data_IF_721304129463
#
_entry.id   IF_721304129463
#
_cell.length_a   1.000
_cell.length_b   1.000
_cell.length_c   1.000
_cell.angle_alpha   90.00
_cell.angle_beta   90.00
_cell.angle_gamma   90.00
#
_symmetry.space_group_name_H-M   'P 1'
#
loop_
_entity.id
_entity.type
_entity.pdbx_description
1 polymer ?
#
# COMPACT_ATOMS: atom_id res chain seq x y z
N UNK A 1 -1.32 64.34 -63.20
CA UNK A 1 -1.44 63.96 -61.29
C UNK A 1 -2.06 62.77 -61.46
N UNK A 2 -1.42 61.60 -60.73
CA UNK A 2 -1.68 60.71 -59.95
C UNK A 2 -2.85 59.64 -60.49
N UNK A 3 -2.70 58.07 -60.15
CA UNK A 3 -1.68 57.45 -59.41
C UNK A 3 -2.23 56.30 -59.85
N UNK A 4 -1.96 55.34 -60.40
CA UNK A 4 -1.33 53.72 -59.74
C UNK A 4 -2.41 53.33 -59.18
N UNK A 5 -2.10 51.58 -59.48
CA UNK A 5 -2.66 50.25 -59.27
C UNK A 5 -3.86 49.63 -59.85
N UNK A 6 -4.32 48.18 -60.17
CA UNK A 6 -3.76 46.85 -59.98
C UNK A 6 -4.16 45.85 -60.11
N UNK A 7 -3.42 44.85 -60.35
CA UNK A 7 -4.16 43.45 -60.25
C UNK A 7 -5.10 42.50 -60.75
N UNK A 8 -4.59 41.94 -61.82
CA UNK A 8 -4.51 39.94 -61.91
C UNK A 8 -5.72 39.77 -62.18
N UNK A 9 -5.28 39.35 -63.45
CA UNK A 9 -6.44 38.20 -64.27
C UNK A 9 -6.39 36.64 -63.80
N UNK A 10 -7.71 36.40 -63.50
CA UNK A 10 -7.95 34.82 -62.98
C UNK A 10 -8.44 34.11 -64.28
N UNK A 11 -7.26 33.28 -64.83
CA UNK A 11 -7.22 32.23 -65.20
C UNK A 11 -7.78 31.08 -64.16
N UNK A 12 -8.82 30.43 -64.74
CA UNK A 12 -9.49 29.29 -63.79
C UNK A 12 -8.74 27.66 -64.16
N UNK A 13 -8.45 27.52 -63.63
CA UNK A 13 -7.53 25.46 -63.86
C UNK A 13 -8.01 24.89 -62.80
N UNK A 14 -8.62 23.49 -63.68
CA UNK A 14 -9.45 22.45 -63.36
C UNK A 14 -8.46 22.13 -61.71
N UNK A 15 -10.09 20.70 -61.31
CA UNK A 15 -9.23 20.36 -60.14
C UNK A 15 -8.38 18.91 -60.24
N UNK A 16 -7.22 19.05 -59.99
CA UNK A 16 -6.24 17.88 -59.58
C UNK A 16 -6.82 17.02 -58.86
N UNK A 17 -6.25 15.30 -59.71
CA UNK A 17 -6.69 14.11 -58.96
C UNK A 17 -5.33 14.47 -57.74
N UNK A 18 -5.47 13.60 -56.62
CA UNK A 18 -4.63 13.73 -56.06
C UNK A 18 -3.66 12.48 -56.01
N UNK A 19 -2.70 12.46 -55.96
CA UNK A 19 -1.35 11.50 -56.56
C UNK A 19 -1.28 9.90 -55.39
N UNK A 20 -1.27 9.31 -56.02
CA UNK A 20 -0.97 8.06 -55.27
C UNK A 20 -0.08 7.14 -54.22
N UNK A 21 0.09 8.61 -53.87
CA UNK A 21 1.08 8.53 -52.70
C UNK A 21 0.87 9.54 -51.54
N UNK A 22 -0.15 9.97 -51.46
CA UNK A 22 -0.70 10.01 -49.96
C UNK A 22 -1.48 9.52 -48.97
N UNK A 23 -1.74 8.00 -49.25
CA UNK A 23 -2.37 7.54 -48.93
C UNK A 23 -1.58 5.97 -48.06
N UNK A 24 -0.25 5.77 -47.92
CA UNK A 24 0.18 5.49 -47.27
C UNK A 24 0.14 5.48 -45.72
N UNK A 25 -0.07 4.44 -44.26
CA UNK A 25 0.38 5.41 -43.32
C UNK A 25 1.70 5.39 -42.81
N UNK A 26 1.88 6.54 -42.12
CA UNK A 26 3.02 6.83 -42.01
C UNK A 26 3.55 6.22 -40.53
N UNK A 27 2.98 5.25 -40.32
CA UNK A 27 3.41 4.43 -38.69
C UNK A 27 3.62 2.93 -39.72
N UNK A 28 4.70 2.09 -39.81
CA UNK A 28 4.95 0.76 -39.81
C UNK A 28 3.56 -0.06 -39.45
N UNK A 29 3.30 -0.82 -40.58
CA UNK A 29 1.61 -1.50 -40.46
C UNK A 29 2.07 -3.60 -40.89
N UNK A 30 1.38 -4.14 -40.84
CA UNK A 30 1.19 -5.53 -40.67
C UNK A 30 1.13 -5.85 -42.36
N UNK A 31 1.59 -6.32 -43.16
CA UNK A 31 1.17 -7.23 -44.45
C UNK A 31 -0.33 -8.15 -43.96
N UNK A 32 -1.45 -6.91 -44.79
CA UNK A 32 -2.61 -8.01 -45.23
C UNK A 32 -2.41 -9.35 -45.38
N UNK A 33 -1.44 -10.24 -46.15
CA UNK A 33 -1.53 -11.29 -46.74
C UNK A 33 -0.83 -12.39 -45.70
N UNK A 34 0.44 -11.70 -44.92
CA UNK A 34 1.14 -12.73 -44.25
C UNK A 34 1.77 -11.89 -42.76
N UNK A 35 0.72 -10.99 -42.37
CA UNK A 35 1.01 -10.36 -40.87
C UNK A 35 2.67 -10.08 -40.70
N UNK A 36 3.67 -9.69 -41.71
CA UNK A 36 4.58 -9.29 -41.39
C UNK A 36 4.81 -8.24 -41.55
N UNK A 37 5.50 -7.24 -40.10
CA UNK A 37 5.86 -5.78 -39.95
C UNK A 37 6.48 -5.43 -41.19
N UNK A 38 5.93 -4.32 -42.31
CA UNK A 38 6.46 -3.66 -42.87
C UNK A 38 6.69 -2.29 -42.76
N UNK A 39 7.56 -1.41 -43.44
CA UNK A 39 7.49 -0.16 -43.05
C UNK A 39 6.84 0.63 -44.19
N UNK A 40 7.12 2.23 -43.54
CA UNK A 40 5.35 2.84 -44.15
C UNK A 40 5.81 3.09 -45.87
N UNK A 41 6.79 2.83 -46.23
CA UNK A 41 7.49 3.24 -47.74
C UNK A 41 7.27 1.66 -48.39
N UNK A 42 7.14 0.33 -47.98
CA UNK A 42 6.88 -0.57 -48.59
C UNK A 42 5.68 -1.00 -49.69
N UNK A 43 5.73 -1.00 -51.02
CA UNK A 43 4.60 -1.17 -51.75
C UNK A 43 4.75 -2.82 -52.19
N UNK A 44 5.90 -3.66 -51.25
CA UNK A 44 5.72 -5.05 -52.12
C UNK A 44 6.51 -5.76 -50.43
N UNK A 45 5.26 -6.71 -49.90
CA UNK A 45 5.74 -7.66 -49.06
C UNK A 45 7.00 -8.24 -48.94
N UNK A 46 8.04 -8.03 -48.72
CA UNK A 46 9.57 -9.12 -48.92
C UNK A 46 9.48 -10.51 -48.43
N UNK A 47 8.47 -10.47 -47.60
CA UNK A 47 7.95 -12.05 -46.85
C UNK A 47 7.18 -13.09 -48.55
N UNK A 48 5.82 -12.61 -48.49
CA UNK A 48 5.09 -13.01 -49.36
C UNK A 48 5.23 -12.53 -50.76
N UNK A 49 5.39 -11.49 -51.03
CA UNK A 49 5.53 -10.88 -52.56
C UNK A 49 4.63 -10.26 -53.07
N UNK A 50 3.58 -10.40 -52.00
CA UNK A 50 2.51 -9.90 -52.24
C UNK A 50 2.23 -8.14 -52.30
N UNK A 51 1.65 -7.80 -53.54
CA UNK A 51 1.41 -5.98 -53.29
C UNK A 51 0.75 -5.34 -52.34
N UNK A 52 0.79 -4.34 -52.04
CA UNK A 52 0.42 -3.75 -50.81
C UNK A 52 -0.78 -2.56 -51.12
N UNK A 53 -1.66 -3.31 -51.12
CA UNK A 53 -3.03 -1.91 -51.52
C UNK A 53 -3.21 -1.19 -50.41
N UNK A 54 -3.00 0.21 -50.38
CA UNK A 54 -2.75 1.26 -49.44
C UNK A 54 -4.81 1.24 -48.60
N UNK A 55 -5.42 1.16 -49.51
CA UNK A 55 -6.80 0.56 -49.11
C UNK A 55 -7.28 -0.58 -48.45
N UNK A 56 -6.11 -1.46 -48.35
CA UNK A 56 -6.43 -3.16 -47.93
C UNK A 56 -5.45 -2.40 -46.34
N UNK A 57 -5.16 -1.96 -46.08
CA UNK A 57 -4.06 -1.38 -44.77
C UNK A 57 -5.30 -1.69 -43.92
N UNK A 58 -5.50 -2.13 -43.00
CA UNK A 58 -6.43 -2.03 -41.67
C UNK A 58 -5.44 -1.24 -40.55
N UNK A 59 -6.13 -0.04 -39.94
CA UNK A 59 -4.76 0.29 -38.94
C UNK A 59 -4.77 -0.44 -37.90
N UNK A 60 -3.57 -0.62 -37.06
CA UNK A 60 -3.48 -1.24 -36.06
C UNK A 60 -4.29 -0.59 -35.19
N UNK A 61 -5.26 -1.92 -34.63
CA UNK A 61 -5.82 -2.13 -33.63
C UNK A 61 -4.90 -1.98 -32.53
N UNK A 62 -4.51 -0.43 -31.65
CA UNK A 62 -4.06 -0.65 -30.31
C UNK A 62 -4.43 -1.58 -29.36
N UNK A 63 -3.65 -2.64 -28.84
CA UNK A 63 -3.51 -3.81 -28.43
C UNK A 63 -4.68 -3.35 -26.97
N UNK A 64 -6.00 -3.74 -27.21
CA UNK A 64 -6.24 -3.86 -25.74
C UNK A 64 -5.68 -3.78 -23.88
N UNK A 65 -5.87 -2.90 -23.36
CA UNK A 65 -4.87 -2.28 -22.48
C UNK A 65 -5.25 -4.15 -21.62
N UNK A 66 -4.26 -5.04 -21.49
CA UNK A 66 -4.46 -6.10 -20.36
C UNK A 66 -4.65 -5.51 -19.22
N UNK A 67 -5.37 -5.26 -18.45
CA UNK A 67 -5.74 -5.06 -17.31
C UNK A 67 -4.99 -5.97 -16.35
N UNK A 68 -4.01 -5.30 -15.89
CA UNK A 68 -3.43 -5.90 -14.76
C UNK A 68 -4.41 -6.09 -13.72
N UNK A 69 -4.38 -7.09 -13.45
CA UNK A 69 -5.64 -7.44 -11.50
C UNK A 69 -4.26 -6.74 -11.04
N UNK A 70 -5.47 -5.52 -10.07
CA UNK A 70 -4.52 -4.85 -9.29
C UNK A 70 -5.22 -5.65 -7.54
N UNK A 71 -3.79 -6.12 -7.53
CA UNK A 71 -3.75 -6.95 -6.46
C UNK A 71 -4.03 -5.66 -4.82
N UNK A 72 -5.02 -6.13 -4.80
CA UNK A 72 -5.31 -4.85 -3.75
C UNK A 72 -4.77 -5.76 -2.40
N UNK A 73 -3.95 -4.51 -1.47
CA UNK A 73 -3.50 -4.72 -0.22
C UNK A 73 -3.93 -5.09 0.64
N UNK A 74 -3.91 -6.00 1.23
CA UNK A 74 -4.78 -6.50 2.50
C UNK A 74 -5.44 -5.53 3.61
N UNK A 75 -6.46 -5.31 3.56
CA UNK A 75 -7.14 -4.58 4.39
C UNK A 75 -7.05 -4.44 6.17
N UNK A 76 -5.92 -3.36 6.87
CA UNK A 76 -4.79 -3.52 8.10
C UNK A 76 -6.67 -4.42 8.82
N UNK A 77 -6.19 -4.71 10.70
CA UNK A 77 -6.95 -4.92 11.20
C UNK A 77 -6.81 -3.98 11.87
N UNK A 78 -8.59 -3.09 11.80
CA UNK A 78 -8.85 -1.82 12.42
C UNK A 78 -8.64 -2.29 13.67
N UNK A 79 -8.60 -1.29 14.56
CA UNK A 79 -8.87 -1.21 16.01
C UNK A 79 -10.28 -1.36 16.34
N UNK A 80 -10.87 -2.92 17.23
CA UNK A 80 -11.41 -3.38 17.61
C UNK A 80 -12.68 -2.35 18.73
N UNK A 81 -13.00 -0.98 18.97
CA UNK A 81 -13.56 -0.34 20.36
C UNK A 81 -14.04 -1.46 21.26
N UNK A 82 -15.05 -2.28 20.62
CA UNK A 82 -15.65 -2.69 21.57
C UNK A 82 -15.15 -3.78 22.03
N UNK A 83 -13.71 -4.44 21.39
CA UNK A 83 -13.11 -5.70 22.54
C UNK A 83 -12.44 -4.44 23.29
N UNK A 84 -11.85 -3.40 23.32
CA UNK A 84 -11.06 -2.29 24.02
C UNK A 84 -12.16 -2.42 25.78
N UNK A 85 -12.95 -1.94 24.81
CA UNK A 85 -13.52 -1.06 26.17
C UNK A 85 -14.80 -2.68 26.51
N UNK A 86 -14.66 -3.86 26.47
CA UNK A 86 -14.59 -4.56 27.48
C UNK A 86 -13.62 -5.33 28.21
N UNK A 87 -12.61 -5.43 27.59
CA UNK A 87 -11.37 -5.67 28.79
C UNK A 87 -11.43 -4.46 29.49
N UNK A 88 -11.34 -3.31 28.91
CA UNK A 88 -10.84 -2.37 29.86
C UNK A 88 -11.87 -2.08 31.04
N UNK A 89 -13.37 -2.31 30.66
CA UNK A 89 -14.12 -2.48 31.92
C UNK A 89 -14.16 -3.78 32.97
N UNK A 90 -14.02 -4.98 32.11
CA UNK A 90 -13.20 -6.19 32.94
C UNK A 90 -12.22 -5.77 34.07
N UNK A 91 -11.52 -5.05 33.39
CA UNK A 91 -9.94 -4.70 33.91
C UNK A 91 -10.12 -3.92 35.29
N UNK A 92 -11.11 -2.54 35.01
CA UNK A 92 -11.62 -1.57 36.01
C UNK A 92 -11.88 -2.10 37.36
N UNK A 93 -13.10 -2.75 37.19
CA UNK A 93 -14.10 -3.58 38.19
C UNK A 93 -12.83 -4.89 39.12
N UNK A 94 -12.31 -5.04 38.04
CA UNK A 94 -11.27 -6.28 38.81
C UNK A 94 -10.42 -5.64 39.64
N UNK A 95 -9.55 -4.89 39.05
CA UNK A 95 -8.39 -3.55 40.24
C UNK A 95 -9.33 -4.03 41.04
N UNK A 96 -10.45 -2.74 41.04
CA UNK A 96 -11.15 -1.74 42.45
C UNK A 96 -11.39 -3.09 42.73
N UNK A 97 -11.70 -4.32 42.51
CA UNK A 97 -12.39 -5.01 43.79
C UNK A 97 -10.84 -5.93 44.44
N UNK A 98 -9.92 -6.14 43.78
CA UNK A 98 -9.04 -6.48 44.19
C UNK A 98 -8.22 -5.89 45.09
N UNK A 99 -8.03 -4.56 45.01
CA UNK A 99 -7.64 -3.39 45.94
C UNK A 99 -8.74 -3.29 47.06
N UNK A 100 -9.75 -3.21 46.92
CA UNK A 100 -11.13 -3.97 48.10
C UNK A 100 -10.73 -4.50 49.11
N UNK A 101 -10.09 -5.60 48.33
CA UNK A 101 -10.19 -6.87 49.23
C UNK A 101 -8.68 -7.07 49.91
N UNK A 102 -7.73 -6.52 49.09
CA UNK A 102 -6.35 -6.85 49.45
C UNK A 102 -5.55 -5.62 49.87
N UNK A 103 -4.38 -5.80 50.62
CA UNK A 103 -3.32 -4.37 51.27
C UNK A 103 -2.69 -4.56 49.88
N UNK A 104 -2.30 -3.02 49.13
CA UNK A 104 -1.79 -2.35 48.30
C UNK A 104 -0.89 -3.26 48.15
N UNK A 105 0.14 -3.47 48.55
CA UNK A 105 1.15 -4.56 48.16
C UNK A 105 1.11 -5.89 47.47
N UNK A 106 -0.39 -6.36 47.86
CA UNK A 106 -0.28 -8.02 47.08
C UNK A 106 -1.29 -7.59 46.37
N UNK A 107 -2.53 -6.27 46.18
CA UNK A 107 -3.33 -6.29 45.29
C UNK A 107 -1.88 -5.87 44.23
N UNK A 108 -1.12 -4.85 44.30
CA UNK A 108 0.00 -4.85 43.14
C UNK A 108 0.09 -6.30 42.40
N UNK A 109 0.97 -6.94 43.58
CA UNK A 109 1.56 -8.20 43.10
C UNK A 109 0.48 -9.04 42.08
N UNK A 110 -0.82 -9.42 42.90
CA UNK A 110 -1.61 -9.72 41.86
C UNK A 110 -2.09 -9.81 40.64
N UNK A 111 -2.45 -7.99 40.61
CA UNK A 111 -2.73 -7.14 39.45
C UNK A 111 -1.51 -7.71 38.23
N UNK A 112 -0.08 -7.21 38.68
CA UNK A 112 1.17 -7.02 37.81
C UNK A 112 1.39 -8.91 37.32
N UNK A 113 0.92 -9.68 38.19
CA UNK A 113 1.10 -11.48 38.07
C UNK A 113 0.26 -11.25 36.76
N UNK A 114 -1.24 -11.11 36.86
CA UNK A 114 -2.30 -11.03 36.07
C UNK A 114 -1.43 -10.51 34.44
N UNK A 115 -1.13 -9.66 34.78
CA UNK A 115 -0.83 -8.62 33.54
C UNK A 115 0.98 -9.84 32.83
N UNK A 116 1.43 -9.97 33.48
CA UNK A 116 2.37 -11.18 33.07
C UNK A 116 1.87 -12.15 32.31
N UNK A 117 1.58 -12.78 33.48
CA UNK A 117 0.66 -13.58 32.66
C UNK A 117 -0.27 -13.82 31.69
N UNK A 118 -1.23 -12.88 31.06
CA UNK A 118 -1.90 -12.18 30.10
C UNK A 118 -0.54 -12.45 28.66
N UNK A 119 0.47 -11.48 29.10
CA UNK A 119 1.70 -11.55 28.10
C UNK A 119 2.06 -12.56 27.63
N UNK A 120 2.42 -13.66 28.58
CA UNK A 120 3.17 -15.12 28.42
C UNK A 120 2.20 -15.66 27.37
N UNK A 121 0.73 -15.81 27.60
CA UNK A 121 -0.55 -16.34 27.20
C UNK A 121 -0.51 -15.69 25.71
N UNK A 122 -0.44 -14.45 25.64
CA UNK A 122 -0.46 -13.81 24.29
C UNK A 122 0.90 -14.17 23.11
N UNK A 123 2.08 -14.42 24.17
CA UNK A 123 3.13 -14.91 23.07
C UNK A 123 3.29 -16.38 22.57
N UNK A 124 2.37 -17.29 23.70
CA UNK A 124 2.04 -18.71 23.68
C UNK A 124 1.05 -18.81 22.25
N UNK A 125 0.10 -18.11 22.43
CA UNK A 125 -1.34 -18.20 21.55
C UNK A 125 -0.63 -17.46 19.72
N UNK A 126 0.23 -16.51 20.19
CA UNK A 126 1.02 -16.25 19.06
C UNK A 126 1.74 -17.15 17.76
N UNK A 127 2.67 -17.74 18.83
CA UNK A 127 3.37 -18.52 17.95
C UNK A 127 2.82 -19.87 17.55
N UNK A 128 1.68 -20.67 18.38
CA UNK A 128 0.61 -21.30 17.66
C UNK A 128 -0.25 -21.13 16.53
N UNK A 129 -0.25 -19.61 16.93
CA UNK A 129 -1.35 -19.26 15.27
C UNK A 129 -0.39 -18.65 14.26
N UNK A 130 0.73 -19.36 14.45
CA UNK A 130 1.85 -18.63 13.25
C UNK A 130 2.14 -16.92 13.14
N UNK A 131 1.61 -15.70 13.82
CA UNK A 131 1.22 -14.61 13.74
C UNK A 131 2.80 -14.23 13.50
N UNK A 132 3.20 -13.28 12.57
CA UNK A 132 4.04 -12.38 12.37
C UNK A 132 4.45 -11.96 13.75
N UNK A 133 5.90 -12.23 14.20
CA UNK A 133 6.60 -11.54 15.67
C UNK A 133 5.98 -11.42 16.64
N UNK A 134 5.74 -12.68 16.88
CA UNK A 134 5.02 -13.37 18.04
C UNK A 134 5.44 -12.52 19.35
N UNK A 135 7.05 -12.98 19.48
CA UNK A 135 7.66 -11.30 20.71
C UNK A 135 6.94 -10.06 20.44
N UNK A 136 6.87 -9.64 19.81
CA UNK A 136 6.52 -8.48 19.66
C UNK A 136 5.02 -8.16 20.28
N UNK A 137 3.87 -9.23 19.87
CA UNK A 137 2.84 -9.23 20.68
C UNK A 137 3.16 -9.66 22.54
N UNK A 138 3.79 -10.05 22.77
CA UNK A 138 3.88 -10.75 24.34
C UNK A 138 4.28 -9.61 24.82
N UNK A 139 5.46 -8.69 24.17
CA UNK A 139 6.03 -7.49 24.74
C UNK A 139 5.34 -6.61 24.76
N UNK A 140 4.95 -6.31 23.75
CA UNK A 140 3.25 -5.28 23.48
C UNK A 140 2.42 -5.45 24.55
N UNK A 141 1.99 -6.43 24.94
CA UNK A 141 1.32 -6.72 25.81
C UNK A 141 1.66 -6.96 27.59
N UNK A 142 2.82 -6.87 27.71
CA UNK A 142 3.78 -6.66 28.87
C UNK A 142 3.86 -5.15 29.19
N UNK A 143 3.61 -4.23 28.28
CA UNK A 143 3.80 -2.79 28.36
C UNK A 143 3.03 -2.10 28.38
N UNK A 144 1.93 -2.31 27.22
CA UNK A 144 0.68 -1.66 26.98
C UNK A 144 -0.23 -2.66 27.10
N UNK A 145 -0.56 -3.08 28.22
CA UNK A 145 -1.49 -4.19 28.03
C UNK A 145 -3.21 -3.65 27.75
N UNK A 146 -3.25 -2.33 28.36
CA UNK A 146 -3.91 -2.45 28.26
C UNK A 146 -4.89 -1.50 26.72
N UNK A 147 -3.82 -1.59 25.76
CA UNK A 147 -4.09 -1.08 24.19
C UNK A 147 -3.88 -2.40 23.17
N UNK A 148 -2.67 -3.22 23.97
CA UNK A 148 -2.44 -3.86 23.04
C UNK A 148 -3.16 -5.61 23.20
N UNK A 149 -3.60 -5.30 24.56
CA UNK A 149 -4.26 -6.87 25.06
C UNK A 149 -5.87 -7.47 24.18
N UNK A 150 -6.36 -6.04 24.18
CA UNK A 150 -7.80 -6.10 23.22
C UNK A 150 -7.36 -6.32 21.73
N UNK A 151 -6.16 -5.45 21.28
CA UNK A 151 -5.92 -5.45 19.74
C UNK A 151 -5.51 -6.90 19.61
N UNK A 152 -4.57 -7.69 19.84
CA UNK A 152 -4.24 -8.91 19.90
C UNK A 152 -5.68 -9.56 19.75
N UNK A 153 -6.87 -9.61 20.91
CA UNK A 153 -7.94 -10.40 20.81
C UNK A 153 -8.60 -10.03 19.35
N UNK A 154 -9.03 -9.21 19.22
CA UNK A 154 -9.14 -8.48 17.72
C UNK A 154 -7.95 -9.34 16.36
N UNK A 155 -6.83 -9.48 16.54
CA UNK A 155 -6.24 -9.96 15.32
C UNK A 155 -6.19 -11.51 15.57
N UNK A 156 -6.12 -11.93 16.44
CA UNK A 156 -5.81 -13.85 16.46
C UNK A 156 -7.40 -14.28 15.80
N UNK A 157 -8.45 -13.60 15.89
CA UNK A 157 -9.61 -13.74 14.75
C UNK A 157 -9.47 -13.92 13.36
N UNK A 158 -8.55 -13.23 13.05
CA UNK A 158 -7.73 -12.86 11.49
C UNK A 158 -6.80 -13.13 11.44
N UNK A 159 -6.30 -13.95 11.13
CA UNK A 159 -4.55 -14.46 11.50
C UNK A 159 -3.80 -13.47 10.20
N UNK A 160 -4.03 -13.66 8.77
CA UNK A 160 -3.61 -13.02 7.56
C UNK A 160 -3.97 -11.63 7.35
N UNK A 161 -4.72 -10.88 8.33
CA UNK A 161 -4.84 -9.49 7.62
C UNK A 161 -3.56 -9.08 8.54
N UNK A 162 -2.50 -7.55 8.07
CA UNK A 162 -1.63 -7.04 8.03
C UNK A 162 -2.12 -5.80 9.43
N UNK A 163 -0.68 -5.89 10.38
CA UNK A 163 -1.27 -5.26 11.67
C UNK A 163 0.29 -4.25 11.53
N UNK A 164 0.07 -3.12 10.83
CA UNK A 164 1.31 -2.35 10.92
C UNK A 164 1.89 -1.38 11.77
N UNK A 165 0.65 -1.36 12.99
CA UNK A 165 1.35 -1.26 14.34
C UNK A 165 2.03 -1.92 15.17
N UNK A 166 2.25 -3.03 15.15
CA UNK A 166 2.93 -4.08 15.67
C UNK A 166 3.67 -4.67 15.11
N UNK A 167 3.63 -4.79 13.38
CA UNK A 167 4.81 -5.07 12.62
C UNK A 167 5.55 -4.42 11.97
N UNK A 168 5.54 -3.05 12.08
CA UNK A 168 6.07 -2.14 11.63
C UNK A 168 7.73 -2.13 11.42
N UNK A 169 8.82 -1.93 10.91
CA UNK A 169 9.82 -2.54 10.92
C UNK A 169 10.15 -1.05 11.76
N UNK A 170 10.76 -1.32 13.14
CA UNK A 170 10.69 0.00 14.36
C UNK A 170 12.83 0.14 13.03
N UNK A 171 12.65 1.36 12.92
CA UNK A 171 14.00 2.28 12.31
C UNK A 171 15.03 2.27 13.61
N UNK A 172 16.39 1.88 13.51
CA UNK A 172 17.54 1.63 14.52
C UNK A 172 17.56 3.19 15.24
N UNK A 173 17.15 4.50 14.10
CA UNK A 173 16.50 5.51 14.50
C UNK A 173 16.10 6.14 16.00
N UNK A 174 14.97 5.08 15.77
CA UNK A 174 13.63 5.23 16.52
C UNK A 174 13.58 4.25 17.88
N UNK A 175 14.63 3.17 17.91
CA UNK A 175 15.07 2.37 18.92
C UNK A 175 15.86 3.46 19.47
N UNK A 176 17.13 3.91 19.30
CA UNK A 176 18.04 5.02 19.71
C UNK A 176 17.21 6.26 20.13
N UNK A 177 16.39 6.80 19.85
CA UNK A 177 15.59 7.58 20.19
C UNK A 177 15.02 7.56 21.61
N UNK A 178 14.30 6.31 21.54
CA UNK A 178 13.41 5.45 23.07
C UNK A 178 14.16 5.11 23.95
N UNK A 179 15.58 4.55 23.18
CA UNK A 179 16.35 4.57 24.70
C UNK A 179 16.77 5.91 25.28
N UNK A 180 17.69 7.33 24.35
CA UNK A 180 17.66 8.16 24.68
C UNK A 180 16.71 8.88 25.93
N UNK A 181 15.26 8.72 25.40
CA UNK A 181 14.02 9.65 25.87
C UNK A 181 14.32 8.40 27.22
N UNK A 182 14.18 7.21 27.11
CA UNK A 182 14.50 6.32 28.98
C UNK A 182 15.48 6.41 29.47
N UNK A 183 16.42 7.17 29.20
CA UNK A 183 17.70 7.47 29.68
C UNK A 183 17.61 8.87 30.53
N UNK A 184 17.32 9.89 29.66
CA UNK A 184 16.72 11.15 30.48
C UNK A 184 15.68 11.17 31.17
N UNK A 185 14.34 10.09 31.10
CA UNK A 185 13.62 10.13 32.06
C UNK A 185 14.26 9.92 33.04
N UNK A 186 14.95 8.48 33.55
CA UNK A 186 15.64 7.52 34.65
C UNK A 186 16.39 8.77 35.53
N UNK A 187 17.28 9.45 34.42
CA UNK A 187 17.99 10.83 34.81
C UNK A 187 17.20 11.87 35.74
N UNK A 188 16.19 12.39 35.41
CA UNK A 188 15.45 13.30 35.92
C UNK A 188 14.48 12.67 36.90
N UNK A 189 14.18 10.78 37.02
CA UNK A 189 13.72 10.52 38.15
C UNK A 189 14.59 10.58 39.07
N UNK A 190 15.59 10.24 39.19
CA UNK A 190 17.14 10.47 40.07
C UNK A 190 17.19 11.24 40.62
N UNK A 191 17.37 12.38 39.91
CA UNK A 191 17.59 13.60 40.10
C UNK A 191 16.63 14.63 40.87
N UNK A 192 15.39 14.50 40.46
CA UNK A 192 14.71 14.77 41.47
C UNK A 192 13.63 14.12 41.79
N UNK A 193 14.16 13.11 42.67
CA UNK A 193 13.54 12.11 43.62
C UNK A 193 13.07 13.49 44.85
N UNK A 194 12.13 13.21 45.34
CA UNK A 194 12.14 13.90 46.57
C UNK A 194 13.21 13.18 47.85
N UNK A 195 13.95 13.51 48.29
CA UNK A 195 14.37 13.05 49.77
C UNK A 195 13.61 12.35 50.72
N UNK A 196 13.82 11.16 50.86
CA UNK A 196 13.27 10.53 51.65
C UNK A 196 13.06 10.50 53.06
#
# INVERSE_FOLDING_TARGET
>A
MTENDGSHKLEHAAPEEPSPEEQLPSEPFLCPACGQLLAPSCRVCVACHHSIDPAEIREPQAPAAVETPVEREPEPVRFSWRSFLRVFVIWVVGATLVQRLMPPLRAQLVLGGVQILCSFWVLFDALQKHLPRPFRWGMGTLLLWPIIFPWYLARRNYPLRPCPFIEARVKPTTLAALFILLAVLVYVMVKYAPPA
#
